data_IF_851802483964
#
_entry.id   IF_851802483964
#
_cell.length_a   1.000
_cell.length_b   1.000
_cell.length_c   1.000
_cell.angle_alpha   90.00
_cell.angle_beta   90.00
_cell.angle_gamma   90.00
#
_symmetry.space_group_name_H-M   'P 1'
#
loop_
_entity.id
_entity.type
_entity.pdbx_description
1 polymer ?
#
# COMPACT_ATOMS: atom_id res chain seq x y z
N UNK A 1 -1.31 10.25 3.63
CA UNK A 1 -0.23 10.49 4.03
C UNK A 1 0.02 10.58 5.54
N UNK A 2 -1.44 10.65 6.21
CA UNK A 2 -1.27 11.32 7.66
C UNK A 2 -0.43 9.74 8.44
N UNK A 3 -1.62 8.60 7.37
CA UNK A 3 -1.40 7.31 8.69
C UNK A 3 0.13 6.86 7.86
N UNK A 4 0.63 7.02 7.49
CA UNK A 4 2.43 6.90 6.76
C UNK A 4 2.77 7.21 7.53
N UNK A 5 2.84 8.67 7.33
CA UNK A 5 3.46 9.47 8.37
C UNK A 5 3.48 9.12 9.91
N UNK A 6 2.05 8.75 10.24
CA UNK A 6 2.47 8.55 12.00
C UNK A 6 2.97 7.31 11.88
N UNK A 7 2.79 6.11 11.52
CA UNK A 7 3.91 4.70 11.09
C UNK A 7 5.49 5.03 11.18
N UNK A 8 5.95 6.33 10.12
CA UNK A 8 6.98 6.52 9.86
C UNK A 8 8.31 5.50 10.36
N UNK A 9 7.71 3.89 9.81
CA UNK A 9 9.00 2.71 10.19
C UNK A 9 10.10 3.00 9.64
N UNK A 10 10.76 3.77 8.79
CA UNK A 10 12.12 4.51 8.70
C UNK A 10 12.99 5.56 8.85
N UNK A 11 11.53 6.27 10.04
CA UNK A 11 12.71 7.92 10.11
C UNK A 11 12.34 8.84 8.78
N UNK A 12 11.95 8.32 7.19
CA UNK A 12 11.88 9.09 6.47
C UNK A 12 11.05 10.06 6.35
N UNK A 13 9.56 9.77 7.15
CA UNK A 13 8.69 11.26 6.87
C UNK A 13 9.60 12.29 7.52
N UNK A 14 9.66 12.26 9.13
CA UNK A 14 10.30 12.78 9.87
C UNK A 14 11.40 13.60 9.15
N UNK A 15 12.20 13.34 8.12
CA UNK A 15 13.58 14.00 7.35
C UNK A 15 12.97 14.40 6.18
N UNK A 16 12.05 14.07 5.75
CA UNK A 16 11.53 15.18 4.61
C UNK A 16 10.56 15.83 5.13
N UNK A 17 9.93 16.24 6.65
CA UNK A 17 9.51 17.15 6.73
C UNK A 17 10.26 18.17 7.26
N UNK A 18 11.71 17.79 7.87
CA UNK A 18 12.54 18.17 8.22
C UNK A 18 13.72 19.09 7.00
N UNK A 19 12.81 18.70 5.62
CA UNK A 19 13.82 19.25 4.66
C UNK A 19 15.10 18.29 3.95
N UNK A 20 15.69 17.63 4.63
CA UNK A 20 16.89 16.99 4.50
C UNK A 20 16.69 15.43 3.13
N UNK A 21 15.28 15.52 2.80
CA UNK A 21 14.91 14.60 1.52
C UNK A 21 13.72 15.51 0.26
N UNK A 22 14.99 15.71 -0.51
CA UNK A 22 14.32 16.14 -2.09
C UNK A 22 12.93 15.11 -2.61
N UNK A 23 12.11 15.72 -3.61
CA UNK A 23 11.17 15.04 -4.19
C UNK A 23 10.82 14.06 -3.17
N UNK A 24 10.34 14.23 -1.85
CA UNK A 24 10.00 12.62 -1.23
C UNK A 24 8.27 12.71 -1.42
N UNK A 25 7.75 11.48 -2.12
CA UNK A 25 6.17 11.25 -2.51
C UNK A 25 5.10 11.47 -1.49
N UNK A 26 4.38 12.19 -1.07
CA UNK A 26 3.37 12.52 -0.13
C UNK A 26 3.94 13.90 0.88
N UNK A 27 5.39 14.52 0.37
CA UNK A 27 5.54 15.70 1.50
C UNK A 27 5.99 16.91 0.21
N UNK A 28 6.61 16.34 -0.80
CA UNK A 28 7.00 17.70 -1.69
C UNK A 28 7.26 17.49 -3.26
N UNK A 29 6.50 15.70 -2.87
CA UNK A 29 5.96 14.98 -4.85
C UNK A 29 4.96 14.80 -4.35
N UNK A 30 3.59 15.25 -5.07
CA UNK A 30 2.66 14.19 -5.03
C UNK A 30 2.48 12.83 -5.39
N UNK A 31 1.56 11.89 -4.66
CA UNK A 31 1.11 10.85 -5.10
C UNK A 31 0.24 10.98 -5.82
N UNK A 32 0.27 9.63 -7.31
CA UNK A 32 -0.53 10.00 -8.16
C UNK A 32 -1.42 8.57 -8.44
N UNK A 33 -2.80 8.53 -7.48
CA UNK A 33 -3.57 7.40 -7.26
C UNK A 33 -3.89 6.68 -8.80
N UNK A 34 -3.99 5.19 -8.81
CA UNK A 34 -3.53 4.30 -9.91
C UNK A 34 -5.30 4.74 -10.40
N UNK A 35 -5.71 4.90 -11.18
CA UNK A 35 -6.72 5.56 -11.48
C UNK A 35 -7.88 4.20 -12.23
N UNK A 36 -7.37 2.76 -12.58
CA UNK A 36 -7.89 1.55 -12.47
C UNK A 36 -7.31 0.48 -12.59
N UNK A 37 -6.97 0.86 -10.44
CA UNK A 37 -6.43 -0.64 -9.87
C UNK A 37 -7.93 -2.03 -10.13
N UNK A 38 -6.50 -2.94 -10.12
CA UNK A 38 -7.13 -4.28 -10.27
C UNK A 38 -7.88 -4.55 -9.01
N UNK A 39 -7.20 -4.05 -8.24
CA UNK A 39 -7.53 -4.22 -6.47
C UNK A 39 -7.28 -2.92 -5.84
N UNK A 40 -8.10 -2.49 -4.64
CA UNK A 40 -7.43 -1.37 -3.50
C UNK A 40 -7.45 -2.03 -1.88
N UNK A 41 -6.50 -2.07 -0.99
CA UNK A 41 -6.49 -2.54 0.06
C UNK A 41 -6.27 -1.16 0.92
N UNK A 42 -7.14 -0.77 1.87
CA UNK A 42 -7.42 -0.37 3.03
C UNK A 42 -6.61 -0.63 3.73
N UNK A 43 -5.17 -0.02 4.12
CA UNK A 43 -4.13 -0.98 4.64
C UNK A 43 -4.20 -0.23 6.13
N UNK A 44 -4.66 1.01 6.12
CA UNK A 44 -5.14 1.85 7.72
C UNK A 44 -6.66 1.36 8.51
N UNK A 45 -7.50 0.83 7.65
CA UNK A 45 -8.56 -0.12 8.29
C UNK A 45 -8.36 -1.54 8.05
N UNK A 46 -7.44 -2.39 7.50
CA UNK A 46 -6.77 -3.78 7.55
C UNK A 46 -6.08 -4.29 8.27
N UNK A 47 -6.05 -5.32 8.65
CA UNK A 47 -4.39 -6.17 9.07
C UNK A 47 -3.74 -6.47 7.85
N UNK A 48 -2.54 -7.14 7.70
CA UNK A 48 -1.61 -7.47 6.71
C UNK A 48 -2.52 -8.86 6.71
N UNK A 49 -2.74 -9.44 7.41
CA UNK A 49 -3.60 -11.20 7.02
C UNK A 49 -4.90 -10.66 6.32
N UNK A 50 -5.60 -10.02 6.64
CA UNK A 50 -7.33 -9.22 5.86
C UNK A 50 -6.78 -8.88 4.42
N UNK A 51 -5.67 -8.16 4.18
CA UNK A 51 -5.22 -7.60 3.08
C UNK A 51 -4.81 -8.89 1.89
N UNK A 52 -3.93 -9.39 2.66
CA UNK A 52 -3.37 -10.95 1.96
C UNK A 52 -4.82 -11.41 2.01
N UNK A 53 -5.63 -12.12 2.15
CA UNK A 53 -7.08 -12.85 2.11
C UNK A 53 -7.95 -11.83 0.68
N UNK A 54 -7.69 -10.64 0.99
CA UNK A 54 -8.64 -10.10 -0.10
C UNK A 54 -8.04 -10.42 -1.29
N UNK A 55 -6.39 -9.78 -1.63
CA UNK A 55 -6.23 -10.43 -2.50
C UNK A 55 -6.01 -12.08 -3.34
N UNK A 56 -6.00 -13.18 -2.39
CA UNK A 56 -5.78 -14.39 -2.47
C UNK A 56 -7.38 -14.25 -3.06
N UNK A 57 -8.64 -14.30 -2.38
CA UNK A 57 -9.62 -14.20 -2.82
C UNK A 57 -9.90 -13.44 -4.30
N UNK A 58 -9.18 -12.31 -5.02
CA UNK A 58 -9.38 -11.41 -5.80
C UNK A 58 -8.78 -12.40 -7.35
N UNK A 59 -7.23 -13.23 -6.96
CA UNK A 59 -7.05 -13.90 -7.49
C UNK A 59 -7.86 -14.75 -8.17
N UNK A 60 -7.94 -15.57 -7.27
CA UNK A 60 -9.04 -17.03 -7.05
C UNK A 60 -10.08 -16.64 -7.96
N UNK A 61 -10.79 -15.51 -7.96
CA UNK A 61 -12.12 -15.08 -8.35
C UNK A 61 -11.76 -14.77 -9.96
N UNK A 62 -10.25 -14.57 -10.37
CA UNK A 62 -10.22 -14.45 -12.04
C UNK A 62 -9.52 -15.57 -12.57
N UNK A 63 -9.42 -17.41 -11.42
CA UNK A 63 -9.21 -17.87 -12.48
C UNK A 63 -7.38 -18.49 -12.15
N UNK A 64 -6.66 -17.17 -11.34
CA UNK A 64 -4.97 -17.15 -11.66
C UNK A 64 -4.42 -18.42 -10.74
N UNK A 65 -5.02 -18.47 -9.64
CA UNK A 65 -4.59 -19.72 -8.87
C UNK A 65 -5.02 -21.02 -9.03
N UNK A 66 -3.89 -21.69 -9.64
CA UNK A 66 -4.43 -23.25 -9.68
C UNK A 66 -4.49 -23.97 -8.56
N UNK A 67 -5.49 -24.93 -8.97
CA UNK A 67 -5.99 -25.84 -7.65
C UNK A 67 -4.91 -26.72 -7.47
N UNK A 68 -4.50 -26.78 -6.49
CA UNK A 68 -3.36 -27.79 -6.39
C UNK A 68 -4.39 -29.35 -5.81
N UNK A 69 -4.67 -30.11 -7.25
CA UNK A 69 -5.45 -31.40 -6.80
C UNK A 69 -4.23 -31.97 -6.86
N UNK A 70 -3.59 -32.53 -5.74
CA UNK A 70 -3.09 -33.27 -5.14
C UNK A 70 -3.92 -34.72 -5.22
#
# INVERSE_FOLDING_TARGET
VDVCARRDVKGLYRRAFAGELAQFTGVSDPYEEPRDPEIVLDTDAQTPEQSAAAVLAFLDGRGVLLDDHT
#
